data_IF_652056753191
#
_entry.id   IF_652056753191
#
_cell.length_a   1.000
_cell.length_b   1.000
_cell.length_c   1.000
_cell.angle_alpha   90.00
_cell.angle_beta   90.00
_cell.angle_gamma   90.00
#
_symmetry.space_group_name_H-M   'P 1'
#
loop_
_entity.id
_entity.type
_entity.pdbx_description
1 polymer ?
#
# COMPACT_ATOMS: atom_id res chain seq x y z
N UNK A 1 -8.34 16.24 32.64
CA UNK A 1 -7.40 17.06 33.65
C UNK A 1 -6.25 16.80 33.03
N UNK A 2 -5.54 17.68 31.69
CA UNK A 2 -4.47 17.37 31.23
C UNK A 2 -2.83 17.66 32.07
N UNK A 3 -2.42 17.00 32.17
CA UNK A 3 -1.03 16.56 33.11
C UNK A 3 -0.08 17.72 32.17
N UNK A 4 0.24 18.60 32.96
CA UNK A 4 1.36 19.55 32.28
C UNK A 4 2.71 18.97 32.49
N UNK A 5 3.04 18.09 31.44
CA UNK A 5 4.59 17.81 31.07
C UNK A 5 5.73 18.62 30.66
N UNK A 6 5.11 19.73 30.84
CA UNK A 6 6.47 21.01 30.30
C UNK A 6 6.90 21.49 31.37
N UNK A 7 6.04 22.22 32.57
CA UNK A 7 6.47 22.82 33.77
C UNK A 7 6.37 21.73 34.52
N UNK A 8 6.16 20.49 34.82
CA UNK A 8 6.33 19.90 35.45
C UNK A 8 7.69 19.04 36.14
N UNK A 9 8.14 19.52 37.61
CA UNK A 9 9.02 18.22 38.48
C UNK A 9 9.23 16.91 38.04
N UNK A 10 10.30 16.82 37.57
CA UNK A 10 10.07 15.31 36.72
C UNK A 10 9.66 14.00 37.85
N UNK A 11 9.86 14.36 39.21
CA UNK A 11 9.36 13.62 40.34
C UNK A 11 7.73 13.56 40.18
N UNK A 12 6.70 14.62 40.16
CA UNK A 12 5.38 14.35 39.93
C UNK A 12 5.55 13.32 38.74
N UNK A 13 5.81 13.53 37.45
CA UNK A 13 5.70 12.24 37.03
C UNK A 13 6.14 10.53 37.33
N UNK A 14 7.28 10.79 38.03
CA UNK A 14 7.26 9.02 38.62
C UNK A 14 5.83 9.09 39.85
N UNK A 15 5.61 9.83 40.77
CA UNK A 15 4.09 9.79 41.59
C UNK A 15 3.10 9.28 40.73
N UNK A 16 3.01 10.59 39.55
CA UNK A 16 1.69 9.81 39.02
C UNK A 16 1.63 8.76 38.11
N UNK A 17 2.80 8.02 37.62
CA UNK A 17 3.14 6.61 37.24
C UNK A 17 2.57 5.66 38.51
N UNK A 18 3.45 5.88 39.25
CA UNK A 18 2.75 5.27 40.62
C UNK A 18 1.45 5.15 41.28
N UNK A 19 1.40 6.39 41.23
CA UNK A 19 -0.31 6.17 41.64
C UNK A 19 -1.22 5.64 40.71
N UNK A 20 -1.24 5.72 39.38
CA UNK A 20 -1.91 4.72 38.32
C UNK A 20 -1.71 3.78 38.06
N UNK A 21 -0.77 3.11 38.56
CA UNK A 21 -0.37 2.06 38.32
C UNK A 21 -1.11 0.35 38.79
N UNK A 22 -2.29 1.25 39.83
CA UNK A 22 -3.59 0.48 40.00
C UNK A 22 -4.46 0.22 39.19
N UNK A 23 -4.42 0.79 38.51
CA UNK A 23 -5.37 0.85 37.10
C UNK A 23 -4.92 0.82 35.90
N UNK A 24 -5.52 0.24 35.17
CA UNK A 24 -4.55 -0.68 33.98
C UNK A 24 -4.96 0.44 32.91
N UNK A 25 -6.17 0.83 32.82
CA UNK A 25 -6.36 1.98 31.75
C UNK A 25 -5.92 3.38 32.03
N UNK A 26 -5.91 3.51 33.20
CA UNK A 26 -5.23 5.00 33.81
C UNK A 26 -4.11 5.17 33.71
N UNK A 27 -2.92 3.89 34.18
CA UNK A 27 -1.96 3.43 33.90
C UNK A 27 -1.38 3.77 32.62
N UNK A 28 -1.72 2.73 31.72
CA UNK A 28 -1.40 2.85 30.63
C UNK A 28 -1.83 4.27 29.63
N UNK A 29 -2.57 5.06 29.82
CA UNK A 29 -3.16 6.42 29.12
C UNK A 29 -2.05 7.20 29.65
N UNK A 30 -1.88 7.37 31.09
CA UNK A 30 -0.51 8.15 31.29
C UNK A 30 0.94 7.67 30.57
N UNK A 31 1.22 6.38 30.70
CA UNK A 31 2.44 6.31 30.25
C UNK A 31 2.51 6.44 28.80
N UNK A 32 2.20 6.09 28.21
CA UNK A 32 1.51 6.65 26.74
C UNK A 32 1.86 8.25 26.29
N UNK A 33 1.07 9.14 27.28
CA UNK A 33 1.04 10.39 27.64
C UNK A 33 2.70 11.22 27.86
N UNK A 34 3.19 10.23 28.54
CA UNK A 34 4.44 10.32 29.34
C UNK A 34 5.58 9.78 28.31
N UNK A 35 5.31 8.99 26.95
CA UNK A 35 6.47 8.00 26.05
C UNK A 35 6.00 9.62 24.97
N UNK A 36 5.09 9.91 24.52
CA UNK A 36 4.93 10.75 23.63
C UNK A 36 5.83 12.51 23.82
N UNK A 37 5.27 12.51 25.17
CA UNK A 37 6.43 13.71 25.83
C UNK A 37 7.60 13.60 25.53
N UNK A 38 8.15 12.59 26.02
CA UNK A 38 9.61 12.20 25.52
C UNK A 38 9.99 11.92 24.33
N UNK A 39 9.34 11.50 23.15
CA UNK A 39 8.98 11.92 21.59
C UNK A 39 9.34 13.47 21.39
N UNK A 40 8.25 13.69 21.67
CA UNK A 40 8.86 15.46 21.56
C UNK A 40 9.76 16.34 22.17
N UNK A 41 10.15 15.91 22.90
CA UNK A 41 11.64 16.69 23.38
C UNK A 41 12.30 15.75 23.54
N UNK A 42 13.06 14.95 22.42
CA UNK A 42 13.88 13.63 22.11
C UNK A 42 15.54 14.83 22.03
N UNK A 43 15.08 15.77 20.74
CA UNK A 43 16.41 16.57 20.43
C UNK A 43 16.40 18.15 21.47
N UNK A 44 15.66 18.17 21.94
CA UNK A 44 15.06 19.85 22.92
C UNK A 44 16.20 19.44 24.31
N UNK A 45 15.54 18.62 24.77
CA UNK A 45 15.88 18.33 26.32
C UNK A 45 16.56 17.41 26.47
N UNK A 46 17.45 16.73 26.62
CA UNK A 46 18.41 15.22 26.48
C UNK A 46 18.65 15.27 28.21
N UNK A 47 18.89 16.00 28.93
CA UNK A 47 18.67 15.69 30.10
C UNK A 47 17.10 15.21 30.50
N UNK A 48 16.56 16.02 30.51
CA UNK A 48 15.46 15.91 31.12
C UNK A 48 14.79 14.36 30.44
N UNK A 49 14.70 14.35 29.20
CA UNK A 49 14.58 13.09 28.40
C UNK A 49 14.71 12.18 29.32
N UNK A 50 16.56 12.02 29.47
CA UNK A 50 17.40 11.01 30.54
C UNK A 50 16.74 10.80 31.44
N UNK A 51 16.30 11.48 32.33
CA UNK A 51 15.62 11.64 33.95
C UNK A 51 14.08 10.95 33.98
N UNK A 52 13.55 11.12 32.41
CA UNK A 52 12.03 10.88 32.46
C UNK A 52 12.04 8.94 31.65
N UNK A 53 13.07 8.83 31.11
CA UNK A 53 13.60 7.13 30.70
C UNK A 53 13.86 6.65 31.94
N UNK A 54 14.60 7.12 32.76
CA UNK A 54 14.83 6.46 34.04
C UNK A 54 13.79 6.13 34.99
N UNK A 55 12.50 6.90 34.80
CA UNK A 55 11.63 6.68 35.83
C UNK A 55 10.82 6.00 34.99
N UNK A 56 10.71 5.94 33.69
CA UNK A 56 10.02 4.62 32.85
C UNK A 56 10.62 3.44 33.06
N UNK A 57 12.09 3.34 32.62
CA UNK A 57 12.65 2.16 33.07
C UNK A 57 11.99 1.89 34.30
N UNK A 58 12.52 2.38 35.61
CA UNK A 58 12.35 1.61 37.29
C UNK A 58 10.73 1.61 37.24
N UNK A 59 9.70 2.07 36.98
CA UNK A 59 8.26 1.80 36.51
C UNK A 59 8.29 0.62 36.12
N UNK A 60 8.48 0.78 34.98
CA UNK A 60 8.26 -0.68 34.19
C UNK A 60 9.15 -2.09 34.66
N UNK A 61 9.96 -1.85 35.32
CA UNK A 61 10.88 -3.19 36.27
C UNK A 61 9.79 -3.74 37.56
N UNK A 62 8.93 -2.91 37.51
CA UNK A 62 8.04 -2.62 39.20
C UNK A 62 7.00 -3.66 38.57
N UNK A 63 6.41 -3.68 37.43
CA UNK A 63 5.04 -4.05 36.78
C UNK A 63 4.96 -5.80 37.07
N UNK A 64 6.53 -6.32 37.36
CA UNK A 64 6.23 -7.47 37.19
C UNK A 64 5.29 -8.47 38.69
N UNK A 65 4.71 -7.91 39.42
CA UNK A 65 4.38 -8.24 40.49
C UNK A 65 2.61 -7.64 39.87
N UNK A 66 2.26 -7.11 39.02
CA UNK A 66 1.12 -6.52 38.32
C UNK A 66 0.28 -8.02 38.20
N UNK A 67 -1.27 -7.22 38.95
CA UNK A 67 -2.35 -8.16 38.22
C UNK A 67 -2.44 -8.55 37.42
N UNK A 68 -2.83 -7.29 36.11
CA UNK A 68 -3.25 -7.52 35.04
C UNK A 68 -2.27 -8.16 33.96
N UNK A 69 -2.01 -8.93 33.35
CA UNK A 69 -1.43 -9.87 32.38
C UNK A 69 -0.92 -8.88 31.56
N UNK A 70 -1.75 -7.45 30.96
CA UNK A 70 -1.02 -6.97 29.58
C UNK A 70 -0.05 -5.93 30.27
N UNK A 71 -0.45 -5.13 31.84
CA UNK A 71 0.81 -4.70 32.10
C UNK A 71 1.93 -5.53 32.61
N UNK A 72 2.03 -6.57 33.10
CA UNK A 72 3.04 -7.01 33.27
C UNK A 72 4.04 -7.57 32.53
N UNK A 73 3.36 -8.04 31.49
CA UNK A 73 4.31 -8.61 29.88
C UNK A 73 5.17 -7.19 29.51
N UNK A 74 4.66 -5.97 29.80
CA UNK A 74 5.26 -4.23 29.68
C UNK A 74 7.05 -4.31 30.55
N UNK A 75 7.02 -5.40 31.98
CA UNK A 75 8.02 -5.41 32.32
C UNK A 75 9.54 -5.75 31.73
N UNK A 76 8.92 -6.87 30.70
CA UNK A 76 9.84 -7.20 29.78
C UNK A 76 10.56 -6.53 28.49
N UNK A 77 10.18 -4.55 29.00
CA UNK A 77 10.89 -3.69 27.97
C UNK A 77 11.80 -3.17 28.76
N UNK A 78 11.57 -3.10 30.00
CA UNK A 78 12.80 -2.37 31.10
C UNK A 78 14.42 -3.34 31.08
N UNK A 79 14.49 -4.11 31.15
CA UNK A 79 16.20 -4.74 30.68
C UNK A 79 16.50 -4.30 28.96
N UNK A 80 15.25 -4.16 28.66
CA UNK A 80 16.16 -3.45 26.70
C UNK A 80 16.19 -2.38 26.84
N UNK A 81 15.53 -1.46 27.35
CA UNK A 81 15.45 -0.09 27.63
C UNK A 81 16.80 0.29 28.95
N UNK A 82 17.56 -0.49 28.93
CA UNK A 82 18.56 -0.62 29.80
C UNK A 82 19.90 -0.65 28.98
N UNK A 83 19.63 -1.12 27.86
CA UNK A 83 21.02 -1.28 27.27
C UNK A 83 21.71 0.19 26.62
N UNK A 84 22.47 0.65 26.98
CA UNK A 84 22.59 2.42 26.42
C UNK A 84 23.21 2.23 24.88
N UNK A 85 22.51 3.36 24.41
CA UNK A 85 23.04 3.92 22.90
C UNK A 85 21.26 3.06 22.14
N UNK A 86 20.51 4.08 22.39
CA UNK A 86 19.63 3.54 21.09
C UNK A 86 18.73 4.84 20.57
N UNK A 87 18.77 5.48 19.63
CA UNK A 87 18.17 6.43 19.02
C UNK A 87 16.93 6.43 18.90
N UNK A 88 16.16 8.04 18.71
CA UNK A 88 14.52 7.88 18.61
C UNK A 88 14.28 7.08 18.06
N UNK A 89 14.56 5.98 17.18
CA UNK A 89 14.23 5.08 15.91
C UNK A 89 13.69 3.91 16.72
N UNK A 90 14.62 3.35 17.89
CA UNK A 90 14.84 2.45 18.85
C UNK A 90 13.93 2.73 19.99
N UNK A 91 13.89 3.77 20.39
CA UNK A 91 12.42 4.60 21.46
C UNK A 91 10.93 4.06 21.04
N UNK A 92 10.82 4.62 19.60
CA UNK A 92 9.43 4.54 18.98
C UNK A 92 8.74 3.24 18.86
N UNK A 93 9.70 1.97 18.67
CA UNK A 93 9.99 1.01 18.75
C UNK A 93 9.18 -0.28 19.80
N UNK A 94 10.21 0.18 20.59
CA UNK A 94 10.14 0.20 22.33
C UNK A 94 8.49 0.92 23.02
N UNK A 95 8.27 1.51 22.35
CA UNK A 95 6.98 2.41 22.67
C UNK A 95 5.96 1.38 21.90
N UNK A 96 5.80 1.40 20.96
CA UNK A 96 4.52 0.27 20.10
C UNK A 96 4.00 -0.31 21.02
N UNK A 97 4.78 -1.11 21.95
CA UNK A 97 3.64 -2.95 22.30
C UNK A 97 3.48 -1.83 23.49
N UNK A 98 3.58 -1.11 23.58
CA UNK A 98 2.38 0.45 25.56
C UNK A 98 1.38 0.69 24.29
N UNK A 99 2.02 1.46 23.79
CA UNK A 99 0.41 2.24 22.72
C UNK A 99 -0.64 1.22 22.32
N UNK A 100 -0.01 -0.14 21.59
CA UNK A 100 -0.75 -0.67 20.99
C UNK A 100 -1.91 -1.63 22.57
N UNK A 101 -1.16 -1.52 23.80
CA UNK A 101 -1.92 -2.31 24.66
C UNK A 101 -2.86 -1.18 25.45
N UNK A 102 -2.41 0.39 25.27
CA UNK A 102 -3.72 1.28 25.71
C UNK A 102 -4.76 1.50 24.30
N UNK A 103 -4.16 1.11 23.17
CA UNK A 103 -4.64 1.21 22.29
C UNK A 103 -5.77 -0.21 21.44
N UNK A 104 -5.89 -1.46 22.42
CA UNK A 104 -6.28 -2.37 22.49
C UNK A 104 -7.86 -1.99 21.75
N UNK A 105 -8.48 -0.84 22.26
CA UNK A 105 -9.81 -0.08 22.11
C UNK A 105 -9.65 0.65 20.35
N UNK A 106 -8.71 0.50 19.55
CA UNK A 106 -8.43 1.12 18.59
C UNK A 106 -9.48 0.64 17.59
N UNK A 107 -10.27 1.56 17.39
CA UNK A 107 -11.79 1.43 16.10
C UNK A 107 -11.03 1.54 15.00
N UNK A 108 -11.59 1.60 14.36
CA UNK A 108 -11.01 1.95 12.81
C UNK A 108 -10.58 3.41 12.54
N UNK A 109 -11.64 4.17 13.41
CA UNK A 109 -11.70 5.60 13.48
C UNK A 109 -10.73 6.36 14.21
N UNK A 110 -9.83 5.45 15.03
CA UNK A 110 -8.92 5.96 15.36
C UNK A 110 -7.72 6.27 14.93
N UNK A 111 -7.21 5.05 14.13
CA UNK A 111 -6.10 5.04 13.10
C UNK A 111 -5.90 6.48 12.30
N UNK A 112 -5.01 7.08 13.12
CA UNK A 112 -5.02 8.42 12.31
C UNK A 112 -3.86 8.14 10.98
N UNK A 113 -4.55 8.46 9.89
CA UNK A 113 -4.12 8.78 8.86
C UNK A 113 -4.11 10.14 8.72
N UNK A 114 -2.92 10.83 8.60
CA UNK A 114 -2.55 11.53 8.51
C UNK A 114 -2.31 12.47 7.39
N UNK A 115 -3.11 12.72 6.71
CA UNK A 115 -3.17 13.44 5.11
C UNK A 115 -1.40 13.50 4.81
N UNK A 116 -0.60 14.05 5.82
CA UNK A 116 0.53 13.84 5.55
C UNK A 116 1.59 12.73 5.22
N UNK A 117 0.80 11.38 5.48
CA UNK A 117 1.64 10.05 5.09
C UNK A 117 1.66 9.84 3.36
N UNK A 118 0.15 10.56 3.10
CA UNK A 118 0.34 10.25 1.42
C UNK A 118 1.53 11.18 0.92
N UNK A 119 2.46 10.07 0.73
CA UNK A 119 3.37 9.97 -0.59
C UNK A 119 2.98 10.40 -1.79
N UNK A 120 3.78 11.57 -2.13
CA UNK A 120 3.59 11.84 -3.64
C UNK A 120 3.78 11.14 -4.43
N UNK A 121 3.28 10.01 -4.87
CA UNK A 121 3.62 9.48 -5.90
C UNK A 121 4.34 10.02 -6.99
N UNK A 122 5.31 9.51 -7.37
CA UNK A 122 5.70 9.96 -9.01
C UNK A 122 5.12 9.37 -10.42
N UNK A 123 4.35 10.36 -10.52
CA UNK A 123 3.65 9.84 -12.06
C UNK A 123 4.78 9.14 -12.95
N UNK A 124 4.09 7.81 -13.29
CA UNK A 124 5.01 7.90 -14.47
C UNK A 124 4.17 7.95 -16.02
N UNK A 125 5.15 8.48 -17.23
CA UNK A 125 4.52 8.89 -18.34
C UNK A 125 2.90 8.13 -18.97
N UNK A 126 2.76 7.19 -18.04
CA UNK A 126 1.60 6.59 -18.72
C UNK A 126 0.20 6.76 -18.82
N UNK A 127 -0.21 6.44 -19.91
CA UNK A 127 -2.10 6.72 -19.94
C UNK A 127 -2.99 5.32 -20.12
N UNK A 128 -3.53 5.63 -19.78
CA UNK A 128 -4.93 3.92 -20.17
C UNK A 128 -5.72 4.24 -20.75
N UNK A 129 -6.50 3.54 -21.61
CA UNK A 129 -7.66 3.41 -21.84
C UNK A 129 -8.57 2.87 -21.90
N UNK A 130 -9.62 2.44 -21.52
CA UNK A 130 -10.58 1.73 -21.00
C UNK A 130 -11.53 1.40 -21.73
N UNK A 131 -11.91 1.23 -22.99
CA UNK A 131 -12.85 1.33 -24.04
C UNK A 131 -13.83 -0.10 -24.07
N UNK A 132 -15.15 0.35 -23.82
CA UNK A 132 -16.28 -0.73 -24.14
C UNK A 132 -16.16 -1.91 -22.77
N UNK A 133 -15.53 -1.60 -21.51
CA UNK A 133 -15.78 -2.50 -20.47
C UNK A 133 -16.67 -2.30 -20.03
N UNK A 134 -17.83 -3.75 -19.57
CA UNK A 134 -18.90 -3.78 -18.80
C UNK A 134 -18.92 -3.92 -17.95
N UNK A 135 -17.66 -4.64 -16.97
CA UNK A 135 -17.46 -5.20 -15.56
C UNK A 135 -17.01 -4.00 -14.89
N UNK A 136 -18.06 -3.18 -14.20
CA UNK A 136 -17.54 -1.76 -12.69
C UNK A 136 -16.31 -2.75 -12.15
N UNK A 137 -16.23 -3.95 -12.04
CA UNK A 137 -15.24 -4.75 -11.10
C UNK A 137 -13.91 -4.48 -11.75
N UNK A 138 -13.95 -4.46 -13.41
CA UNK A 138 -12.51 -4.76 -14.08
C UNK A 138 -12.25 -3.40 -14.04
N UNK A 139 -13.08 -2.17 -14.28
CA UNK A 139 -12.82 -0.64 -13.93
C UNK A 139 -12.73 -0.40 -12.73
N UNK A 140 -13.00 -0.91 -11.95
CA UNK A 140 -12.44 -0.53 -10.58
C UNK A 140 -10.90 -1.20 -10.08
N UNK A 141 -11.19 -2.68 -10.90
CA UNK A 141 -9.37 -2.80 -10.47
C UNK A 141 -8.24 -2.14 -11.72
N UNK A 142 -8.47 -1.69 -12.97
CA UNK A 142 -7.85 -0.79 -13.50
C UNK A 142 -7.54 0.82 -12.49
N UNK A 143 -8.46 0.97 -12.24
CA UNK A 143 -8.31 2.39 -10.95
C UNK A 143 -7.31 1.83 -10.19
N UNK A 144 -7.83 0.80 -9.44
CA UNK A 144 -6.56 0.31 -7.90
C UNK A 144 -5.43 0.55 -8.39
N UNK A 145 -5.21 0.04 -9.96
CA UNK A 145 -3.87 -0.78 -10.35
C UNK A 145 -2.93 0.50 -10.46
N UNK A 146 -3.52 1.13 -11.69
CA UNK A 146 -2.82 2.49 -11.83
C UNK A 146 -2.64 3.68 -10.82
N UNK A 147 -3.27 3.70 -9.46
CA UNK A 147 -2.72 4.36 -8.27
C UNK A 147 -1.71 3.81 -7.78
N UNK A 148 -1.61 2.52 -7.73
CA UNK A 148 -0.44 2.02 -6.97
C UNK A 148 1.03 1.77 -8.11
N UNK A 149 0.87 1.88 -9.42
CA UNK A 149 1.65 1.97 -9.91
C UNK A 149 2.06 3.66 -10.32
N UNK A 150 1.16 4.18 -10.25
CA UNK A 150 1.23 5.88 -11.11
C UNK A 150 1.04 6.24 -12.22
N UNK A 151 -0.16 5.55 -12.55
CA UNK A 151 -0.50 6.21 -14.08
C UNK A 151 -0.66 7.64 -14.41
N UNK A 152 -0.41 8.01 -15.05
CA UNK A 152 -0.95 9.70 -15.20
C UNK A 152 -2.26 10.02 -15.38
N UNK A 153 -2.46 9.49 -16.12
CA UNK A 153 -4.42 9.94 -16.90
C UNK A 153 -4.96 8.45 -17.34
N UNK A 154 -6.63 8.18 -17.18
CA UNK A 154 -7.11 7.02 -17.47
C UNK A 154 -8.08 7.70 -18.27
N UNK A 155 -8.59 7.12 -19.28
CA UNK A 155 -9.82 7.51 -20.46
C UNK A 155 -10.28 6.51 -20.36
N UNK A 156 -11.69 6.82 -19.91
CA UNK A 156 -12.95 5.74 -20.11
C UNK A 156 -13.89 6.24 -21.46
N UNK A 157 -13.95 5.21 -22.04
CA UNK A 157 -14.56 5.03 -23.22
C UNK A 157 -15.57 4.35 -23.73
N UNK A 158 -16.70 4.52 -24.65
CA UNK A 158 -17.48 3.90 -25.08
C UNK A 158 -18.80 3.86 -23.46
N UNK A 159 -19.62 2.31 -23.87
CA UNK A 159 -20.02 2.11 -22.83
C UNK A 159 -19.69 1.90 -21.66
N UNK A 160 -18.49 2.22 -21.38
CA UNK A 160 -17.96 1.96 -20.06
C UNK A 160 -17.99 2.81 -18.76
N UNK A 161 -18.89 1.95 -18.04
CA UNK A 161 -18.82 2.76 -16.43
C UNK A 161 -18.04 3.61 -15.81
N UNK A 162 -18.19 4.73 -15.75
CA UNK A 162 -16.84 5.37 -15.66
C UNK A 162 -17.22 5.48 -13.47
N UNK A 163 -16.59 6.51 -12.96
CA UNK A 163 -16.95 6.28 -11.22
C UNK A 163 -17.81 7.65 -11.01
N UNK A 164 -18.52 7.96 -11.81
CA UNK A 164 -19.61 8.51 -11.55
C UNK A 164 -20.92 7.23 -11.10
N UNK A 165 -20.60 6.31 -11.76
CA UNK A 165 -21.65 5.12 -11.76
C UNK A 165 -21.59 5.08 -10.09
N UNK A 166 -22.33 4.98 -9.23
CA UNK A 166 -22.22 4.35 -8.26
C UNK A 166 -21.60 2.90 -7.77
N UNK A 167 -22.18 2.24 -8.50
CA UNK A 167 -21.15 0.41 -8.51
C UNK A 167 -19.60 0.91 -8.79
N UNK A 168 -19.53 1.29 -9.86
CA UNK A 168 -17.67 1.45 -10.59
C UNK A 168 -17.35 2.36 -9.23
N UNK A 169 -17.87 3.17 -8.66
CA UNK A 169 -16.79 3.99 -7.61
C UNK A 169 -17.00 3.27 -6.42
N UNK A 170 -18.11 2.16 -6.06
CA UNK A 170 -17.25 1.43 -4.80
C UNK A 170 -16.34 0.55 -5.33
N UNK A 171 -16.61 -0.03 -6.77
CA UNK A 171 -15.22 -0.85 -6.30
C UNK A 171 -13.47 0.05 -7.02
N UNK A 172 -13.94 1.08 -7.31
CA UNK A 172 -12.49 1.90 -7.30
C UNK A 172 -12.19 1.78 -5.71
N UNK A 173 -12.99 1.82 -4.72
CA UNK A 173 -11.91 1.68 -3.20
C UNK A 173 -11.45 3.36 -2.84
N UNK A 174 -12.30 4.33 -3.91
CA UNK A 174 -11.61 5.32 -3.84
C UNK A 174 -10.46 6.10 -4.17
N UNK A 175 -9.99 4.95 -4.95
CA UNK A 175 -8.29 5.36 -5.99
C UNK A 175 -8.84 6.58 -6.85
N UNK A 176 -10.14 6.57 -7.31
CA UNK A 176 -10.60 7.45 -9.04
C UNK A 176 -10.34 8.91 -8.50
N UNK A 177 -10.02 9.03 -6.83
CA UNK A 177 -9.72 10.63 -6.54
C UNK A 177 -8.79 10.96 -6.27
N UNK A 178 -7.31 9.95 -6.71
CA UNK A 178 -6.08 9.66 -6.95
C UNK A 178 -5.70 10.02 -8.23
N UNK A 179 -6.42 9.20 -8.84
CA UNK A 179 -6.02 9.33 -10.52
C UNK A 179 -6.72 10.13 -11.35
N UNK A 180 -5.95 10.70 -12.03
CA UNK A 180 -6.61 11.84 -12.98
C UNK A 180 -7.42 11.28 -14.29
N UNK A 181 -8.75 11.18 -14.25
CA UNK A 181 -9.58 10.32 -15.22
C UNK A 181 -10.81 11.15 -16.10
N UNK A 182 -11.13 10.64 -17.62
CA UNK A 182 -11.98 11.36 -17.85
C UNK A 182 -12.45 10.52 -19.42
N UNK A 183 -14.06 10.76 -19.50
CA UNK A 183 -14.77 10.21 -19.80
C UNK A 183 -14.44 10.81 -21.46
N UNK A 184 -14.62 9.61 -22.20
CA UNK A 184 -14.46 10.33 -23.62
C UNK A 184 -15.60 9.06 -24.63
N UNK A 185 -16.55 9.72 -25.90
CA UNK A 185 -17.32 8.97 -26.77
C UNK A 185 -16.84 8.04 -27.07
N UNK A 186 -15.48 7.82 -27.57
CA UNK A 186 -14.86 6.75 -27.89
C UNK A 186 -13.61 6.69 -28.12
N UNK A 187 -12.69 5.51 -28.10
CA UNK A 187 -11.03 5.05 -28.14
C UNK A 187 -10.57 5.96 -29.01
N UNK A 188 -11.24 5.61 -30.28
CA UNK A 188 -10.74 6.47 -31.44
C UNK A 188 -10.39 7.73 -31.33
N UNK A 189 -11.17 8.80 -31.10
CA UNK A 189 -11.23 10.01 -30.58
C UNK A 189 -9.93 10.49 -29.57
N UNK A 190 -9.40 9.69 -28.36
CA UNK A 190 -8.52 9.31 -27.87
C UNK A 190 -6.94 9.10 -28.61
N UNK A 191 -7.35 7.86 -29.39
CA UNK A 191 -5.55 7.81 -30.20
C UNK A 191 -5.29 8.20 -30.96
N UNK A 192 -6.71 9.17 -31.95
CA UNK A 192 -6.19 10.34 -32.74
C UNK A 192 -5.72 11.42 -31.62
N UNK A 193 -6.31 12.26 -31.38
CA UNK A 193 -5.24 13.28 -29.79
C UNK A 193 -4.09 13.28 -30.00
N UNK A 194 -4.19 11.82 -29.28
CA UNK A 194 -2.61 11.23 -28.88
C UNK A 194 -1.56 11.04 -30.09
N UNK A 195 -1.78 10.60 -30.86
CA UNK A 195 -1.38 10.43 -32.42
C UNK A 195 -1.29 12.22 -32.52
N UNK A 196 -1.74 12.91 -33.02
CA UNK A 196 -1.87 14.25 -32.60
C UNK A 196 -0.40 15.08 -32.07
N UNK A 197 -0.37 14.67 -30.41
CA UNK A 197 0.58 14.69 -29.79
C UNK A 197 1.98 13.82 -29.84
N UNK A 198 2.23 13.02 -30.50
CA UNK A 198 3.19 11.86 -31.05
C UNK A 198 3.35 10.96 -30.05
N UNK A 199 2.43 11.13 -29.20
CA UNK A 199 2.81 9.78 -28.34
C UNK A 199 2.07 8.55 -28.78
N UNK A 200 3.13 7.24 -28.79
CA UNK A 200 2.85 6.03 -29.21
C UNK A 200 1.58 5.44 -28.62
N UNK A 201 0.97 4.59 -28.89
CA UNK A 201 -0.52 4.07 -28.90
C UNK A 201 -0.30 2.81 -28.83
N UNK A 202 -0.25 1.58 -28.01
CA UNK A 202 -0.30 0.32 -28.13
C UNK A 202 -1.47 -0.04 -27.46
N UNK A 203 -2.32 -1.18 -27.93
CA UNK A 203 -3.29 -2.31 -28.05
C UNK A 203 -3.05 -3.42 -27.53
N UNK A 204 -4.03 -3.76 -26.14
CA UNK A 204 -3.98 -5.21 -25.74
C UNK A 204 -4.92 -5.71 -26.26
N UNK A 205 -4.53 -7.14 -26.60
CA UNK A 205 -5.66 -7.37 -27.57
C UNK A 205 -5.52 -9.44 -27.55
N UNK A 206 -6.08 -10.03 -28.13
CA UNK A 206 -5.98 -11.33 -28.00
C UNK A 206 -6.44 -12.15 -29.18
N UNK A 207 -5.51 -11.22 -30.84
CA UNK A 207 -5.95 -11.60 -31.83
C UNK A 207 -4.42 -12.28 -32.26
N UNK A 208 -4.73 -13.24 -32.99
CA UNK A 208 -3.84 -13.76 -33.44
C UNK A 208 -2.87 -13.03 -34.35
N UNK A 209 -1.43 -13.25 -34.61
CA UNK A 209 -0.43 -12.48 -35.51
C UNK A 209 -0.18 -11.19 -34.62
N UNK A 210 -0.51 -10.96 -32.92
CA UNK A 210 0.08 -10.02 -32.59
C UNK A 210 1.56 -10.48 -31.98
N UNK A 211 2.13 -9.47 -31.58
CA UNK A 211 3.53 -9.32 -30.27
C UNK A 211 3.22 -9.88 -29.38
N UNK A 212 3.96 -10.86 -28.69
CA UNK A 212 3.96 -11.45 -27.52
C UNK A 212 4.16 -9.99 -26.36
N UNK A 213 3.24 -9.88 -25.39
CA UNK A 213 3.42 -9.00 -24.72
C UNK A 213 4.87 -9.10 -23.49
N UNK A 214 5.42 -10.49 -23.83
CA UNK A 214 6.94 -10.59 -23.11
C UNK A 214 8.13 -10.43 -24.16
N UNK A 215 7.61 -10.21 -25.42
CA UNK A 215 8.29 -10.25 -26.13
C UNK A 215 8.83 -8.64 -27.05
N UNK A 216 7.87 -7.89 -26.51
CA UNK A 216 7.71 -6.49 -26.89
C UNK A 216 8.37 -5.37 -26.32
N UNK A 217 9.33 -4.91 -26.62
CA UNK A 217 9.77 -3.65 -26.12
C UNK A 217 9.04 -2.17 -25.92
N UNK A 218 8.77 -1.85 -24.36
CA UNK A 218 7.56 -0.73 -24.53
C UNK A 218 8.52 0.57 -25.00
N UNK A 219 8.48 1.35 -25.90
CA UNK A 219 8.79 2.50 -26.58
C UNK A 219 8.75 3.60 -25.02
N UNK A 220 9.39 4.18 -24.35
CA UNK A 220 9.35 5.07 -23.24
C UNK A 220 9.23 6.36 -23.63
N UNK A 221 7.89 7.22 -23.51
CA UNK A 221 6.87 6.74 -22.48
C UNK A 221 6.01 6.34 -23.25
N UNK A 222 5.60 5.03 -22.72
CA UNK A 222 4.82 4.15 -23.46
C UNK A 222 3.23 4.16 -23.07
N UNK A 223 2.14 3.98 -24.01
CA UNK A 223 0.81 4.00 -23.35
C UNK A 223 0.36 2.23 -23.77
N UNK A 224 -0.90 1.97 -22.96
CA UNK A 224 -1.27 0.71 -22.66
C UNK A 224 -2.47 0.66 -23.02
N UNK A 225 -3.46 0.66 -23.72
CA UNK A 225 -4.90 0.60 -24.59
C UNK A 225 -5.28 -0.96 -23.94
N UNK A 226 -6.45 -1.30 -22.78
CA UNK A 226 -7.05 -2.36 -22.39
C UNK A 226 -8.45 -2.26 -23.15
N UNK A 227 -8.03 -2.96 -24.56
CA UNK A 227 -9.57 -3.55 -24.88
C UNK A 227 -10.24 -4.94 -24.11
N UNK A 228 -11.11 -4.90 -23.60
CA UNK A 228 -11.93 -6.13 -23.16
C UNK A 228 -12.25 -6.80 -24.14
N UNK A 229 -12.26 -8.19 -24.45
CA UNK A 229 -13.03 -9.08 -25.39
C UNK A 229 -13.90 -9.41 -24.04
N UNK A 230 -15.42 -9.52 -24.39
CA UNK A 230 -16.00 -10.66 -23.85
C UNK A 230 -16.85 -11.83 -25.09
N UNK A 231 -16.55 -12.99 -25.07
CA UNK A 231 -16.14 -13.60 -26.22
C UNK A 231 -17.67 -13.34 -27.01
N UNK A 232 -17.60 -12.84 -28.87
CA UNK A 232 -18.43 -13.75 -29.42
C UNK A 232 -17.61 -14.36 -30.82
N UNK A 233 -17.35 -15.49 -30.80
CA UNK A 233 -17.46 -16.09 -31.66
C UNK A 233 -17.78 -15.79 -33.22
N UNK A 234 -16.96 -15.38 -34.23
CA UNK A 234 -16.99 -16.20 -35.55
C UNK A 234 -15.89 -16.06 -36.56
N UNK A 235 -15.48 -16.92 -36.93
CA UNK A 235 -14.52 -17.21 -38.11
C UNK A 235 -13.21 -16.03 -38.87
N UNK A 236 -12.16 -16.88 -39.16
CA UNK A 236 -11.03 -15.95 -39.54
C UNK A 236 -11.01 -15.66 -41.01
N UNK A 237 -10.47 -14.51 -41.75
CA UNK A 237 -10.00 -14.73 -42.77
C UNK A 237 -8.66 -14.18 -42.69
N UNK A 238 -7.48 -15.00 -43.40
CA UNK A 238 -6.27 -14.84 -43.07
C UNK A 238 -5.61 -13.34 -43.83
N UNK A 239 -4.76 -12.37 -43.30
CA UNK A 239 -3.58 -11.66 -44.71
C UNK A 239 -2.64 -11.14 -44.11
N UNK A 240 -1.64 -11.54 -43.97
CA UNK A 240 -0.42 -11.38 -44.19
C UNK A 240 0.26 -9.84 -44.43
N UNK A 241 0.05 -8.36 -44.48
CA UNK A 241 1.65 -7.51 -44.51
C UNK A 241 2.17 -6.31 -44.20
N UNK A 242 3.16 -6.28 -43.51
CA UNK A 242 3.87 -5.09 -44.13
C UNK A 242 3.72 -3.34 -43.30
N UNK A 243 4.60 -2.82 -42.73
CA UNK A 243 4.81 -1.66 -43.06
C UNK A 243 4.86 -0.63 -41.49
N UNK A 244 5.39 -0.71 -41.00
CA UNK A 244 5.08 0.04 -39.45
C UNK A 244 6.10 1.32 -39.70
N UNK A 245 5.10 2.11 -40.00
CA UNK A 245 5.76 3.74 -40.05
C UNK A 245 4.07 4.79 -39.93
N UNK A 246 4.50 4.84 -38.32
CA UNK A 246 3.33 5.44 -37.40
C UNK A 246 2.47 4.47 -36.52
N UNK A 247 3.61 3.87 -35.39
CA UNK A 247 2.66 2.47 -35.08
C UNK A 247 2.19 2.68 -34.13
N UNK A 248 0.70 2.26 -34.33
CA UNK A 248 -0.18 1.75 -33.64
C UNK A 248 0.24 -0.03 -33.43
N UNK A 249 0.56 -0.33 -32.34
CA UNK A 249 1.44 -1.77 -32.23
C UNK A 249 0.04 -2.53 -31.37
N UNK A 250 -0.68 -4.06 -31.77
CA UNK A 250 -1.30 -4.81 -31.34
C UNK A 250 -0.85 -5.74 -30.46
N UNK A 251 -0.48 -6.06 -28.88
CA UNK A 251 0.08 -7.13 -28.54
C UNK A 251 -1.07 -7.73 -27.74
N UNK A 252 -0.49 -8.96 -27.69
CA UNK A 252 -1.03 -10.30 -27.19
C UNK A 252 -1.15 -10.58 -25.62
N UNK A 253 -2.55 -10.64 -24.93
CA UNK A 253 -2.30 -10.89 -23.66
C UNK A 253 -2.04 -11.75 -23.15
N UNK A 254 -1.26 -12.74 -22.78
CA UNK A 254 -0.79 -14.16 -22.03
C UNK A 254 -1.54 -15.03 -21.39
N UNK A 255 -2.18 -15.85 -22.07
CA UNK A 255 -2.86 -16.66 -20.94
C UNK A 255 -1.09 -17.92 -21.41
N UNK A 256 -0.73 -18.01 -19.95
CA UNK A 256 0.18 -19.28 -19.83
C UNK A 256 -0.45 -20.51 -20.18
N UNK A 257 -0.29 -20.63 -20.99
CA UNK A 257 -1.02 -22.38 -21.14
C UNK A 257 0.10 -23.38 -20.15
N UNK A 258 -0.86 -23.94 -18.79
CA UNK A 258 -0.08 -25.12 -17.83
C UNK A 258 0.91 -25.97 -18.97
N UNK A 259 1.98 -26.19 -19.15
CA UNK A 259 2.89 -27.84 -19.15
C UNK A 259 2.44 -28.40 -17.93
N UNK A 260 1.82 -29.21 -17.98
CA UNK A 260 1.45 -30.93 -17.38
C UNK A 260 3.00 -31.27 -17.56
N UNK A 261 3.94 -31.17 -16.53
CA UNK A 261 4.98 -32.13 -16.55
C UNK A 261 4.66 -33.39 -16.04
N UNK A 262 5.06 -34.84 -17.49
CA UNK A 262 5.15 -35.90 -16.97
C UNK A 262 6.01 -36.18 -16.56
N UNK A 263 6.29 -37.29 -15.13
CA UNK A 263 7.30 -37.55 -14.76
C UNK A 263 7.28 -39.28 -15.35
N UNK A 264 8.20 -39.31 -15.86
CA UNK A 264 8.99 -40.79 -16.78
C UNK A 264 9.71 -41.37 -15.35
N UNK A 265 9.09 -42.17 -14.76
CA UNK A 265 10.03 -43.12 -14.31
C UNK A 265 10.69 -44.13 -14.70
N UNK A 266 11.62 -43.47 -14.99
CA UNK A 266 12.50 -44.84 -15.71
C UNK A 266 12.83 -45.96 -14.54
N UNK A 267 12.74 -47.14 -15.52
CA UNK A 267 13.50 -48.12 -14.07
C UNK A 267 14.54 -48.57 -14.67
N UNK A 268 15.85 -49.07 -14.13
CA UNK A 268 16.72 -48.91 -14.01
C UNK A 268 17.80 -49.90 -12.92
N UNK A 269 17.19 -51.16 -12.67
CA UNK A 269 18.22 -52.31 -12.20
C UNK A 269 19.73 -51.73 -11.06
N UNK A 270 19.82 -52.13 -10.44
CA UNK A 270 21.44 -52.54 -9.70
C UNK A 270 20.61 -54.15 -8.65
N UNK A 271 20.74 -55.28 -9.55
CA UNK A 271 21.28 -56.24 -8.98
C UNK A 271 22.62 -56.70 -8.30
N UNK A 272 22.82 -57.44 -7.75
CA UNK A 272 24.18 -58.39 -7.15
C UNK A 272 25.27 -57.87 -6.17
N UNK A 273 25.98 -57.75 -5.49
CA UNK A 273 26.35 -59.06 -4.68
C UNK A 273 26.01 -59.12 -2.62
#
# INVERSE_FOLDING_TARGET
MDFDFQNCEVELIEKELNRTKKNKVAFLDFLVKTCRYVENIWDSSPERRQNILGIIVETLGTLRTHKDRDVQELSRLAPKMRKLNFDLKHFLIMFLPIERRYSKSLRDDQIIIDTKDRRKYRKIPLIVICDNLRSAFNVGSVFRTSECVGVSKIFVCGYTSSPTDQQTQKTTMGTHKNVEWQERETAGEVVEWLKNKQIPTIALETVAGCVSLFDFSFPLPSLDVFEGEEEDNNNGDNNNNSNNKGGDVVMEGGKKEKEEEEEDEDEGEKKEE
#
